data_IF_758283613144
#
_entry.id   IF_758283613144
#
_cell.length_a   1.000
_cell.length_b   1.000
_cell.length_c   1.000
_cell.angle_alpha   90.00
_cell.angle_beta   90.00
_cell.angle_gamma   90.00
#
_symmetry.space_group_name_H-M   'P 1'
#
loop_
_entity.id
_entity.type
_entity.pdbx_description
1 polymer ?
#
# COMPACT_ATOMS: atom_id res chain seq x y z
N UNK A 1 23.16 -39.44 40.11
CA UNK A 1 23.85 -39.60 38.88
C UNK A 1 22.23 -39.40 37.77
N UNK A 2 22.10 -38.61 36.38
CA UNK A 2 21.50 -38.76 35.89
C UNK A 2 21.54 -39.64 34.78
N UNK A 3 21.35 -40.55 34.85
CA UNK A 3 21.43 -41.81 34.25
C UNK A 3 20.97 -41.72 32.65
N UNK A 4 20.27 -41.00 32.37
CA UNK A 4 20.05 -40.61 30.58
C UNK A 4 19.83 -39.08 30.37
N UNK A 5 19.29 -38.37 29.38
CA UNK A 5 19.12 -37.06 29.47
C UNK A 5 17.29 -36.76 29.37
N UNK A 6 17.27 -35.84 30.11
CA UNK A 6 15.95 -35.44 30.07
C UNK A 6 15.74 -34.46 29.41
N UNK A 7 14.24 -34.55 28.76
CA UNK A 7 14.17 -33.64 27.67
C UNK A 7 12.80 -33.28 28.53
N UNK A 8 12.91 -31.66 28.38
CA UNK A 8 12.29 -30.55 29.22
C UNK A 8 11.09 -30.34 28.15
N UNK A 9 10.21 -29.50 28.55
CA UNK A 9 9.50 -28.84 27.88
C UNK A 9 9.70 -27.24 27.32
N UNK A 10 10.67 -27.32 26.88
CA UNK A 10 11.46 -26.23 25.92
C UNK A 10 11.60 -26.40 24.64
N UNK A 11 11.25 -24.77 23.75
CA UNK A 11 11.08 -25.25 22.75
C UNK A 11 12.82 -25.59 22.16
N UNK A 12 12.72 -26.65 21.16
CA UNK A 12 14.11 -26.53 19.96
C UNK A 12 14.86 -25.60 19.92
N UNK A 13 14.63 -24.08 19.98
CA UNK A 13 14.72 -23.07 19.40
C UNK A 13 15.38 -22.23 20.03
N UNK A 14 16.06 -21.22 19.69
CA UNK A 14 16.13 -19.64 20.30
C UNK A 14 16.86 -18.53 19.15
N UNK A 15 16.56 -17.71 20.08
CA UNK A 15 17.26 -16.59 18.84
C UNK A 15 18.02 -15.84 19.63
N UNK A 16 18.89 -14.76 19.45
CA UNK A 16 19.68 -14.48 20.12
C UNK A 16 20.16 -12.60 19.04
N UNK A 17 19.78 -11.41 19.58
CA UNK A 17 19.96 -10.05 18.40
C UNK A 17 21.75 -9.60 19.03
N UNK A 18 22.88 -10.60 18.13
CA UNK A 18 23.81 -9.87 18.28
C UNK A 18 24.63 -8.95 18.67
N UNK A 19 25.86 -8.75 19.43
CA UNK A 19 26.35 -7.02 19.70
C UNK A 19 27.51 -6.98 19.03
N UNK A 20 27.76 -7.63 18.48
CA UNK A 20 29.55 -7.72 17.50
C UNK A 20 30.36 -7.86 18.35
N UNK A 21 30.31 -8.28 20.06
CA UNK A 21 31.12 -8.44 21.14
C UNK A 21 30.98 -9.85 21.47
N UNK A 22 30.26 -9.91 22.03
CA UNK A 22 29.62 -11.60 22.59
C UNK A 22 30.13 -12.56 21.24
N UNK A 23 30.82 -13.52 21.90
CA UNK A 23 30.92 -14.83 21.44
C UNK A 23 30.25 -16.11 21.77
N UNK A 24 29.85 -15.91 23.04
CA UNK A 24 28.98 -17.39 23.54
C UNK A 24 27.58 -17.06 23.53
N UNK A 25 27.03 -18.12 23.06
CA UNK A 25 25.76 -18.27 23.22
C UNK A 25 25.10 -19.46 24.10
N UNK A 26 23.93 -19.34 24.72
CA UNK A 26 23.45 -20.46 25.41
C UNK A 26 22.36 -21.31 24.51
N UNK A 27 22.06 -22.23 24.83
CA UNK A 27 21.10 -23.16 24.59
C UNK A 27 19.99 -23.84 25.56
N UNK A 28 19.30 -23.73 25.79
CA UNK A 28 18.42 -24.11 27.12
C UNK A 28 17.44 -25.73 26.80
N UNK A 29 18.23 -26.09 25.47
CA UNK A 29 17.54 -27.42 25.33
C UNK A 29 18.21 -28.55 25.11
N UNK A 30 18.03 -29.77 25.80
CA UNK A 30 18.98 -30.93 25.40
C UNK A 30 19.49 -31.06 24.09
N UNK A 31 20.35 -31.58 23.57
CA UNK A 31 20.89 -31.95 22.39
C UNK A 31 21.47 -33.39 22.48
N UNK A 32 21.71 -34.38 21.49
CA UNK A 32 22.10 -35.78 21.88
C UNK A 32 24.05 -35.70 21.48
N UNK A 33 23.84 -35.52 20.26
CA UNK A 33 25.07 -35.14 19.85
C UNK A 33 25.63 -33.52 19.42
N UNK A 34 26.75 -33.07 19.26
CA UNK A 34 26.97 -31.26 18.57
C UNK A 34 26.59 -31.14 17.42
N UNK A 35 26.57 -32.13 16.63
CA UNK A 35 26.07 -32.04 14.88
C UNK A 35 24.33 -32.25 14.93
N UNK A 36 23.79 -32.24 16.03
CA UNK A 36 22.35 -32.01 16.15
C UNK A 36 21.76 -30.76 16.37
N UNK A 37 23.22 -29.55 16.06
CA UNK A 37 22.66 -28.30 16.49
C UNK A 37 22.66 -27.29 15.37
N UNK A 38 21.68 -27.15 14.83
CA UNK A 38 22.15 -26.11 13.59
C UNK A 38 22.11 -24.34 14.13
N UNK A 39 23.15 -23.82 13.17
CA UNK A 39 24.24 -22.27 13.58
C UNK A 39 23.31 -21.68 12.78
N UNK A 40 23.05 -20.53 12.87
CA UNK A 40 22.52 -19.53 11.62
C UNK A 40 22.90 -18.41 12.28
N UNK A 41 23.61 -17.63 11.46
CA UNK A 41 23.84 -16.45 11.44
C UNK A 41 22.82 -15.39 10.36
N UNK A 42 21.71 -14.82 10.60
CA UNK A 42 20.85 -14.22 9.38
C UNK A 42 19.89 -15.59 8.83
N UNK A 43 20.03 -15.11 7.49
CA UNK A 43 19.54 -16.78 6.72
C UNK A 43 21.02 -17.36 6.26
N UNK A 44 21.88 -17.21 6.54
CA UNK A 44 23.00 -18.12 6.52
C UNK A 44 23.25 -19.43 7.55
N UNK A 45 23.32 -21.05 6.93
CA UNK A 45 23.63 -21.74 7.93
C UNK A 45 25.34 -21.74 8.08
N UNK A 46 25.66 -21.74 9.56
CA UNK A 46 27.13 -21.93 9.54
C UNK A 46 27.18 -23.01 9.79
N UNK A 47 28.62 -23.68 9.22
CA UNK A 47 29.03 -25.38 8.93
C UNK A 47 30.31 -25.03 9.67
N UNK A 48 30.71 -23.92 11.04
CA UNK A 48 31.94 -23.85 11.07
C UNK A 48 32.25 -22.92 11.42
N UNK A 49 33.44 -22.22 12.35
CA UNK A 49 33.84 -20.89 13.09
C UNK A 49 33.05 -20.98 14.42
N UNK A 50 32.20 -22.35 14.84
CA UNK A 50 31.71 -21.99 16.57
C UNK A 50 32.49 -23.73 16.79
N UNK A 51 32.31 -23.78 17.86
CA UNK A 51 32.40 -24.85 19.04
C UNK A 51 31.18 -24.73 20.24
N UNK A 52 30.38 -26.34 19.84
CA UNK A 52 29.13 -26.60 20.47
C UNK A 52 29.87 -27.53 21.66
N UNK A 53 29.23 -27.19 23.04
CA UNK A 53 29.42 -27.60 24.63
C UNK A 53 28.01 -27.85 24.77
N UNK A 54 27.88 -28.78 25.88
CA UNK A 54 26.90 -29.34 26.45
C UNK A 54 26.33 -30.20 25.96
N UNK A 55 26.69 -30.86 24.55
CA UNK A 55 25.60 -32.52 24.23
C UNK A 55 25.81 -33.08 25.06
N UNK A 56 24.45 -34.33 25.95
CA UNK A 56 24.37 -34.78 26.23
C UNK A 56 23.97 -34.34 27.79
N UNK A 57 23.80 -32.89 28.15
CA UNK A 57 23.22 -32.22 29.08
C UNK A 57 21.84 -31.97 28.82
N UNK A 58 20.93 -32.13 29.90
CA UNK A 58 19.16 -31.94 30.13
C UNK A 58 19.01 -30.61 30.35
N UNK A 59 19.72 -29.79 30.58
CA UNK A 59 19.89 -28.24 30.79
C UNK A 59 20.35 -27.57 29.37
N UNK A 60 20.95 -28.07 28.31
CA UNK A 60 21.68 -27.32 27.27
C UNK A 60 22.57 -27.30 26.84
N UNK A 61 23.44 -26.25 26.38
CA UNK A 61 24.93 -26.05 26.38
C UNK A 61 25.14 -24.78 25.95
N UNK A 62 26.25 -24.12 25.18
CA UNK A 62 26.43 -23.06 24.70
C UNK A 62 27.15 -23.43 23.23
N UNK A 63 26.92 -22.45 22.55
CA UNK A 63 27.62 -22.38 21.14
C UNK A 63 28.87 -21.50 21.51
N UNK A 64 30.32 -21.20 21.49
CA UNK A 64 31.00 -20.34 21.02
C UNK A 64 31.34 -20.13 19.84
N UNK A 65 31.65 -18.97 19.07
CA UNK A 65 31.88 -18.44 18.04
C UNK A 65 33.39 -18.10 18.19
N UNK A 66 34.28 -18.38 17.00
CA UNK A 66 35.72 -17.97 17.37
C UNK A 66 35.94 -16.47 17.15
N UNK A 67 34.89 -15.88 16.13
CA UNK A 67 34.48 -14.80 15.94
C UNK A 67 33.50 -14.19 16.35
N UNK A 68 32.90 -12.84 17.36
CA UNK A 68 31.92 -12.53 17.58
C UNK A 68 31.20 -12.02 16.33
N UNK A 69 30.17 -12.66 16.37
CA UNK A 69 28.80 -12.58 15.18
C UNK A 69 28.66 -10.91 14.93
N UNK A 70 28.45 -10.29 13.60
CA UNK A 70 28.65 -8.60 13.44
C UNK A 70 27.42 -8.55 14.44
N UNK A 71 27.44 -6.89 14.85
CA UNK A 71 25.89 -6.37 15.34
C UNK A 71 24.83 -6.24 14.49
N UNK A 72 23.73 -6.41 14.97
CA UNK A 72 22.64 -6.99 14.90
C UNK A 72 22.18 -7.90 13.35
N UNK A 73 23.03 -8.88 13.97
CA UNK A 73 22.91 -10.48 13.45
C UNK A 73 22.21 -10.97 14.17
N UNK A 74 20.91 -11.59 13.52
CA UNK A 74 20.30 -12.84 14.43
C UNK A 74 21.28 -13.53 14.17
N UNK A 75 21.72 -14.68 15.84
CA UNK A 75 22.34 -15.66 15.58
C UNK A 75 20.72 -16.57 15.86
N UNK A 76 20.73 -17.76 15.83
CA UNK A 76 19.34 -18.81 15.66
C UNK A 76 20.25 -20.06 16.23
N UNK A 77 19.94 -20.65 17.12
CA UNK A 77 20.26 -21.60 17.49
C UNK A 77 19.59 -23.22 17.51
N UNK A 78 19.41 -23.73 16.40
CA UNK A 78 17.59 -24.74 16.45
C UNK A 78 18.66 -26.09 16.11
N UNK A 79 17.68 -27.02 17.40
CA UNK A 79 18.21 -28.34 17.26
C UNK A 79 17.59 -29.09 15.94
N UNK A 80 18.41 -29.92 15.30
CA UNK A 80 17.71 -30.84 13.98
C UNK A 80 18.06 -31.99 14.37
N UNK A 81 17.50 -33.41 14.94
CA UNK A 81 17.30 -34.18 14.73
C UNK A 81 17.40 -34.95 13.58
N UNK A 82 18.11 -36.24 13.03
CA UNK A 82 18.04 -37.08 11.99
C UNK A 82 16.54 -38.09 12.26
N UNK A 83 15.47 -38.26 11.81
CA UNK A 83 14.30 -38.82 12.72
C UNK A 83 14.62 -40.00 11.71
N UNK A 84 14.87 -40.91 12.46
CA UNK A 84 15.90 -42.70 12.49
C UNK A 84 15.48 -43.07 13.24
N UNK A 85 14.88 -44.76 13.48
CA UNK A 85 15.08 -45.67 14.55
C UNK A 85 16.18 -46.37 14.60
N UNK A 86 17.47 -46.21 15.40
CA UNK A 86 18.54 -47.02 14.84
C UNK A 86 18.93 -48.13 16.17
N UNK A 87 17.81 -48.26 17.18
CA UNK A 87 17.95 -49.13 18.57
C UNK A 87 16.56 -50.44 17.91
N UNK A 88 17.45 -51.51 18.25
CA UNK A 88 16.70 -52.72 17.74
C UNK A 88 16.25 -53.38 19.13
N UNK A 89 15.64 -53.74 19.45
CA UNK A 89 15.71 -54.49 20.46
C UNK A 89 14.93 -56.38 20.54
N UNK A 90 16.12 -56.97 20.96
CA UNK A 90 16.18 -58.67 20.27
C UNK A 90 15.00 -58.86 21.13
N UNK A 91 14.01 -59.88 20.47
CA UNK A 91 13.30 -61.01 20.93
C UNK A 91 13.87 -61.37 22.07
N UNK A 92 13.18 -61.84 23.66
CA UNK A 92 14.01 -62.65 25.06
C UNK A 92 14.95 -61.58 25.08
N UNK A 93 15.66 -60.64 24.56
CA UNK A 93 16.36 -60.28 25.09
C UNK A 93 16.74 -59.29 26.15
N UNK A 94 17.61 -59.43 27.48
CA UNK A 94 17.53 -58.39 28.22
C UNK A 94 17.23 -56.84 28.27
N UNK A 95 15.97 -55.95 28.54
CA UNK A 95 16.15 -54.52 27.99
C UNK A 95 16.64 -53.78 29.17
N UNK A 96 17.77 -53.00 28.77
CA UNK A 96 18.33 -52.50 29.89
C UNK A 96 17.70 -50.53 29.89
N UNK A 97 17.39 -50.55 31.52
CA UNK A 97 16.56 -49.03 32.08
C UNK A 97 17.59 -48.10 30.78
N UNK A 98 18.45 -47.95 31.08
CA UNK A 98 19.63 -46.94 30.23
C UNK A 98 19.17 -46.56 28.81
N UNK A 99 19.38 -47.83 28.15
CA UNK A 99 18.71 -47.75 26.38
C UNK A 99 17.19 -47.46 26.48
N UNK A 100 16.87 -47.74 27.39
CA UNK A 100 14.72 -47.58 26.87
C UNK A 100 14.89 -45.98 27.37
N UNK A 101 15.54 -45.53 28.05
CA UNK A 101 15.29 -44.05 28.42
C UNK A 101 15.55 -43.18 27.64
N UNK A 102 16.85 -43.90 26.86
CA UNK A 102 17.81 -42.91 26.12
C UNK A 102 16.89 -43.28 24.58
N UNK A 103 16.21 -44.20 23.99
CA UNK A 103 15.25 -44.23 23.10
C UNK A 103 14.17 -43.53 23.12
N UNK A 104 13.59 -43.45 24.23
CA UNK A 104 12.26 -42.66 24.74
C UNK A 104 12.45 -40.98 24.65
N UNK A 105 13.46 -41.14 25.22
CA UNK A 105 13.89 -39.82 25.38
C UNK A 105 14.33 -38.83 23.86
N UNK A 106 14.73 -39.39 23.03
CA UNK A 106 15.10 -39.27 21.71
C UNK A 106 13.88 -39.51 20.88
N UNK A 107 12.77 -40.07 21.06
CA UNK A 107 11.42 -39.99 20.74
C UNK A 107 10.85 -38.75 20.87
N UNK A 108 10.65 -38.71 22.22
CA UNK A 108 10.05 -37.11 22.49
C UNK A 108 10.75 -36.20 22.41
N UNK A 109 12.09 -35.88 21.73
CA UNK A 109 12.71 -34.78 21.46
C UNK A 109 12.30 -34.58 19.70
N UNK A 110 12.13 -35.98 19.42
CA UNK A 110 11.41 -35.92 17.54
C UNK A 110 10.53 -35.22 17.55
N UNK A 111 9.40 -36.01 18.16
CA UNK A 111 8.20 -35.40 18.47
C UNK A 111 7.91 -34.03 19.05
N UNK A 112 8.94 -33.52 19.82
CA UNK A 112 8.91 -31.72 20.38
C UNK A 112 9.32 -30.93 19.09
N UNK A 113 10.56 -31.50 17.77
CA UNK A 113 11.06 -30.69 16.89
C UNK A 113 9.78 -31.48 15.70
N UNK A 114 8.96 -32.30 15.24
CA UNK A 114 8.10 -32.11 14.66
C UNK A 114 6.23 -31.21 15.32
N UNK A 115 6.26 -31.01 16.43
CA UNK A 115 5.34 -29.92 17.15
C UNK A 115 5.96 -28.73 16.62
N UNK A 116 6.91 -28.33 16.36
CA UNK A 116 8.10 -27.33 16.23
C UNK A 116 7.81 -26.94 14.87
N UNK A 117 8.39 -27.40 13.95
CA UNK A 117 7.58 -27.75 12.62
C UNK A 117 6.24 -26.90 12.00
N UNK A 118 4.99 -27.82 12.44
CA UNK A 118 4.15 -28.00 12.37
C UNK A 118 3.44 -26.84 13.20
N UNK A 119 4.21 -26.00 14.10
CA UNK A 119 3.94 -24.81 14.66
C UNK A 119 4.01 -23.68 13.71
N UNK A 120 5.13 -23.80 12.82
CA UNK A 120 5.57 -22.56 11.40
C UNK A 120 4.45 -22.96 10.31
N UNK A 121 4.07 -24.26 10.32
CA UNK A 121 2.75 -24.50 8.82
C UNK A 121 2.22 -23.90 9.02
N UNK A 122 1.44 -23.64 7.59
CA UNK A 122 -0.08 -23.17 7.50
C UNK A 122 -0.77 -24.52 7.93
N UNK A 123 -2.18 -23.71 8.62
CA UNK A 123 -2.90 -24.68 9.60
C UNK A 123 -4.58 -24.44 9.22
N UNK A 124 -5.11 -25.68 8.62
CA UNK A 124 -6.47 -25.07 9.29
C UNK A 124 -6.60 -25.18 10.54
N UNK A 125 -8.41 -24.20 10.68
CA UNK A 125 -8.95 -24.29 11.84
C UNK A 125 -9.12 -25.41 12.51
N UNK A 126 -9.37 -25.60 13.76
CA UNK A 126 -9.64 -27.21 14.38
C UNK A 126 -11.39 -27.18 14.29
N UNK A 127 -12.16 -25.92 14.25
CA UNK A 127 -13.33 -25.50 13.92
C UNK A 127 -13.97 -25.70 12.63
N UNK A 128 -13.00 -25.78 11.42
CA UNK A 128 -13.51 -25.57 10.38
C UNK A 128 -14.01 -26.99 9.65
N UNK A 129 -15.26 -26.20 9.27
CA UNK A 129 -16.56 -27.76 8.63
C UNK A 129 -16.41 -27.84 7.29
N UNK A 130 -15.10 -27.25 6.22
CA UNK A 130 -14.91 -26.94 4.90
C UNK A 130 -13.89 -27.78 4.92
N UNK A 131 -13.76 -28.83 3.97
CA UNK A 131 -13.07 -29.50 3.61
C UNK A 131 -12.92 -28.82 2.22
N UNK A 132 -11.02 -29.23 2.31
CA UNK A 132 -10.10 -27.63 1.72
C UNK A 132 -9.16 -28.40 1.18
N UNK A 133 -8.74 -28.34 0.40
CA UNK A 133 -7.00 -28.60 -0.51
C UNK A 133 -6.24 -27.58 0.04
N UNK A 134 -5.20 -27.85 1.09
CA UNK A 134 -4.52 -26.91 1.42
C UNK A 134 -2.59 -27.29 0.57
N UNK A 135 -2.75 -27.95 -0.15
CA UNK A 135 -1.82 -28.45 -1.14
C UNK A 135 -1.44 -26.99 -1.80
N UNK A 136 0.09 -26.33 -1.34
CA UNK A 136 0.40 -25.45 -1.99
C UNK A 136 0.48 -25.17 -3.49
N UNK A 137 0.16 -24.32 -4.19
CA UNK A 137 0.51 -24.03 -5.99
C UNK A 137 1.70 -24.00 -6.21
N UNK A 138 2.23 -24.79 -7.48
CA UNK A 138 3.90 -24.60 -7.84
C UNK A 138 4.10 -23.01 -7.52
N UNK A 139 5.27 -22.57 -7.39
CA UNK A 139 5.43 -21.52 -6.79
C UNK A 139 5.71 -21.16 -8.60
N UNK A 140 4.99 -19.25 -8.31
CA UNK A 140 5.11 -18.51 -9.61
C UNK A 140 5.75 -17.19 -9.14
N UNK A 141 6.59 -16.43 -9.63
CA UNK A 141 7.40 -15.72 -9.50
C UNK A 141 6.22 -14.37 -9.66
N UNK A 142 6.45 -13.17 -8.34
CA UNK A 142 5.73 -12.05 -8.23
C UNK A 142 4.42 -12.43 -8.16
N UNK A 143 3.14 -14.08 -8.23
CA UNK A 143 2.48 -14.05 -8.01
C UNK A 143 1.82 -14.67 -6.04
N UNK A 144 0.41 -13.82 -5.62
CA UNK A 144 0.14 -14.21 -4.05
C UNK A 144 -0.35 -15.74 -4.31
N UNK A 145 -0.33 -16.36 -3.25
CA UNK A 145 -1.66 -16.89 -2.57
C UNK A 145 -2.78 -16.61 -2.76
N UNK A 146 -3.60 -16.90 -3.15
CA UNK A 146 -5.37 -17.06 -2.53
C UNK A 146 -6.24 -18.03 -2.45
N UNK A 147 -7.32 -17.74 -2.12
CA UNK A 147 -8.00 -18.87 -2.22
C UNK A 147 -9.05 -18.41 -3.60
N UNK A 148 -8.91 -19.47 -4.25
CA UNK A 148 -10.01 -20.07 -5.62
C UNK A 148 -11.26 -19.37 -5.60
N UNK A 149 -12.22 -19.26 -6.30
CA UNK A 149 -13.38 -18.87 -6.38
C UNK A 149 -15.05 -19.66 -5.37
N UNK A 150 -14.42 -21.12 -5.40
CA UNK A 150 -14.83 -21.88 -4.60
C UNK A 150 -14.65 -21.90 -3.12
N UNK A 151 -13.96 -21.29 -2.34
CA UNK A 151 -12.77 -21.38 -1.48
C UNK A 151 -12.44 -22.56 -1.54
N UNK A 152 -12.40 -23.80 -1.97
CA UNK A 152 -11.65 -25.23 -1.92
C UNK A 152 -10.48 -25.42 -1.80
N UNK A 153 -9.62 -24.69 -2.33
CA UNK A 153 -8.19 -24.69 -2.69
C UNK A 153 -7.43 -23.53 -2.69
N UNK A 154 -6.02 -23.48 -2.29
CA UNK A 154 -5.11 -22.32 -2.57
C UNK A 154 -4.58 -22.26 -4.06
N UNK A 155 -4.39 -21.26 -4.75
CA UNK A 155 -4.38 -21.18 -5.92
C UNK A 155 -3.48 -19.82 -6.00
N UNK A 156 -2.55 -19.03 -7.19
CA UNK A 156 -1.86 -18.32 -7.42
C UNK A 156 -2.40 -17.24 -7.52
N UNK A 157 -2.67 -15.99 -7.14
CA UNK A 157 -2.85 -14.60 -7.99
C UNK A 157 -2.99 -14.71 -9.74
N UNK A 158 -4.11 -13.98 -10.19
CA UNK A 158 -3.89 -13.81 -11.57
C UNK A 158 -2.71 -12.65 -11.73
N UNK A 159 -2.66 -12.02 -10.83
CA UNK A 159 -1.73 -10.54 -10.95
C UNK A 159 -0.56 -10.75 -10.13
N UNK A 160 0.45 -9.36 -10.42
CA UNK A 160 1.40 -9.43 -9.23
C UNK A 160 0.62 -8.23 -8.33
N UNK A 161 0.09 -8.72 -7.33
CA UNK A 161 -0.44 -7.84 -5.99
C UNK A 161 0.63 -6.45 -5.63
N UNK A 162 2.13 -6.49 -5.56
CA UNK A 162 2.81 -4.98 -6.02
C UNK A 162 2.25 -3.92 -7.22
N UNK A 163 1.91 -4.95 -8.26
CA UNK A 163 1.93 -4.21 -9.25
C UNK A 163 0.48 -3.75 -9.39
N UNK A 164 -0.13 -4.11 -9.04
CA UNK A 164 -1.91 -3.75 -8.52
C UNK A 164 -2.01 -2.49 -7.82
N UNK A 165 -1.01 -2.96 -6.70
CA UNK A 165 -0.74 -1.91 -5.52
C UNK A 165 -0.58 -0.24 -5.92
N UNK A 166 0.70 -0.25 -7.12
CA UNK A 166 1.26 0.77 -7.59
C UNK A 166 0.16 1.59 -8.46
N UNK A 167 -0.70 0.94 -9.49
CA UNK A 167 -1.69 1.04 -10.64
C UNK A 167 -2.69 1.68 -9.57
N UNK A 168 -3.40 1.44 -8.35
CA UNK A 168 -4.33 2.10 -7.49
C UNK A 168 -3.57 3.21 -6.91
N UNK A 169 -2.48 3.07 -6.50
CA UNK A 169 -1.05 4.83 -5.86
C UNK A 169 -1.62 6.17 -6.74
N UNK A 170 -1.10 5.25 -8.45
CA UNK A 170 -0.87 5.97 -9.59
C UNK A 170 -2.31 6.51 -10.16
N UNK A 171 -3.54 6.08 -9.89
CA UNK A 171 -4.95 6.68 -10.07
C UNK A 171 -5.45 7.65 -8.75
N UNK A 172 -5.00 7.17 -7.43
CA UNK A 172 -5.14 8.36 -6.82
C UNK A 172 -4.04 9.62 -6.69
N UNK A 173 -3.24 9.89 -7.44
CA UNK A 173 -1.86 10.63 -8.16
C UNK A 173 -2.23 11.73 -9.19
N UNK A 174 -2.83 10.60 -10.01
CA UNK A 174 -3.59 11.58 -11.26
C UNK A 174 -5.37 12.10 -10.99
N UNK A 175 -6.29 11.55 -9.77
CA UNK A 175 -7.18 12.14 -9.20
C UNK A 175 -6.77 13.41 -8.90
N UNK A 176 -5.64 13.12 -7.83
CA UNK A 176 -5.07 14.21 -6.96
C UNK A 176 -4.92 15.58 -7.88
N UNK A 177 -3.71 15.11 -9.06
CA UNK A 177 -3.46 16.27 -10.01
C UNK A 177 -4.47 16.89 -10.63
N UNK A 178 -5.54 16.06 -10.66
CA UNK A 178 -6.74 16.87 -11.67
C UNK A 178 -7.75 17.87 -10.95
N UNK A 179 -7.61 17.42 -9.65
CA UNK A 179 -8.16 18.49 -8.58
C UNK A 179 -7.42 19.57 -8.58
N UNK A 180 -6.17 19.58 -8.13
CA UNK A 180 -5.08 20.81 -7.87
C UNK A 180 -5.11 21.73 -9.57
N UNK A 181 -5.04 20.61 -10.75
CA UNK A 181 -5.56 21.56 -11.89
C UNK A 181 -6.65 22.37 -12.09
N UNK A 182 -8.07 21.81 -11.39
CA UNK A 182 -8.93 22.59 -11.21
C UNK A 182 -9.40 23.79 -10.45
N UNK A 183 -8.61 23.81 -9.12
CA UNK A 183 -8.37 24.78 -8.05
C UNK A 183 -7.15 25.61 -8.75
N UNK A 184 -6.36 25.46 -9.44
CA UNK A 184 -5.02 26.82 -10.16
C UNK A 184 -5.66 27.56 -11.26
N UNK A 185 -7.05 26.78 -11.92
CA UNK A 185 -7.63 27.02 -12.95
C UNK A 185 -9.11 28.41 -12.18
N UNK A 186 -9.47 27.80 -11.13
CA UNK A 186 -10.68 28.82 -10.43
C UNK A 186 -9.88 29.26 -9.89
N UNK A 187 -8.88 29.34 -9.44
CA UNK A 187 -7.97 30.83 -8.92
C UNK A 187 -7.66 31.61 -9.78
N UNK A 188 -7.25 31.25 -11.10
CA UNK A 188 -6.84 32.22 -12.27
C UNK A 188 -7.81 32.56 -12.90
N UNK A 189 -9.28 32.40 -12.94
CA UNK A 189 -10.38 33.12 -13.28
C UNK A 189 -10.79 34.22 -12.48
N UNK A 190 -10.43 33.35 -10.93
CA UNK A 190 -10.70 34.94 -9.63
C UNK A 190 -9.85 35.43 -9.96
N UNK A 191 -8.43 35.28 -9.98
CA UNK A 191 -7.64 36.48 -10.10
C UNK A 191 -7.66 37.57 -11.51
N UNK A 192 -8.71 36.50 -12.74
CA UNK A 192 -9.00 37.33 -13.67
C UNK A 192 -9.45 38.58 -13.62
N UNK A 193 -9.97 38.76 -12.17
CA UNK A 193 -11.37 39.57 -12.15
C UNK A 193 -12.46 39.29 -13.19
N UNK A 194 -13.78 40.16 -13.19
CA UNK A 194 -14.43 39.97 -14.02
C UNK A 194 -14.50 40.89 -14.77
N UNK A 195 -14.85 40.72 -16.41
CA UNK A 195 -14.54 41.85 -17.47
C UNK A 195 -14.58 42.94 -17.26
N UNK A 196 -13.36 43.61 -16.68
CA UNK A 196 -12.99 45.44 -16.51
C UNK A 196 -13.19 46.08 -18.21
N UNK A 197 -14.79 46.54 -18.07
CA UNK A 197 -14.87 47.63 -19.41
C UNK A 197 -14.12 48.80 -19.29
N UNK A 198 -13.23 48.96 -18.68
CA UNK A 198 -11.82 49.67 -19.11
C UNK A 198 -10.86 50.07 -18.17
N UNK A 199 -9.72 50.50 -18.06
CA UNK A 199 -8.54 50.47 -17.28
C UNK A 199 -8.66 51.18 -15.99
N UNK A 200 -9.98 52.77 -16.02
CA UNK A 200 -9.99 53.37 -14.99
C UNK A 200 -11.50 53.15 -13.99
N UNK A 201 -12.28 51.87 -15.04
CA UNK A 201 -13.12 51.13 -13.56
C UNK A 201 -12.60 50.57 -12.46
N UNK A 202 -12.81 51.39 -11.20
CA UNK A 202 -11.84 50.27 -10.04
C UNK A 202 -13.24 50.19 -8.90
N UNK A 203 -14.60 50.29 -9.79
CA UNK A 203 -15.73 50.10 -8.98
C UNK A 203 -16.57 48.86 -9.22
N UNK A 204 -16.70 48.01 -8.21
CA UNK A 204 -17.49 46.55 -9.07
C UNK A 204 -19.05 47.11 -9.13
N UNK A 205 -20.01 47.14 -10.25
CA UNK A 205 -21.12 47.61 -10.55
C UNK A 205 -21.78 46.77 -12.05
N UNK A 206 -22.91 46.80 -12.30
CA UNK A 206 -23.70 46.72 -13.81
C UNK A 206 -22.99 47.37 -14.62
N UNK A 207 -23.02 46.30 -15.80
CA UNK A 207 -22.31 47.34 -16.98
C UNK A 207 -23.47 48.84 -17.65
N UNK A 208 -24.63 48.73 -17.34
CA UNK A 208 -25.46 49.73 -17.78
C UNK A 208 -25.32 51.08 -17.03
N UNK A 209 -24.68 50.80 -15.98
CA UNK A 209 -23.75 51.92 -14.74
C UNK A 209 -22.31 52.45 -15.42
N UNK A 210 -21.97 51.76 -16.02
CA UNK A 210 -20.52 51.55 -16.28
C UNK A 210 -20.25 52.23 -17.85
N UNK A 211 -21.37 51.89 -18.48
CA UNK A 211 -21.90 52.56 -20.18
C UNK A 211 -22.24 53.81 -20.10
N UNK A 212 -21.31 55.09 -20.31
CA UNK A 212 -21.89 56.35 -20.85
C UNK A 212 -22.46 56.49 -22.34
N UNK A 213 -23.66 56.19 -22.79
CA UNK A 213 -24.51 56.87 -23.93
C UNK A 213 -23.88 58.14 -24.35
N UNK A 214 -23.13 57.88 -25.78
CA UNK A 214 -23.19 59.80 -26.66
C UNK A 214 -24.62 60.03 -27.04
N UNK A 215 -24.51 61.20 -27.57
CA UNK A 215 -25.59 62.04 -27.65
C UNK A 215 -26.18 61.26 -28.71
N UNK A 216 -27.78 61.18 -29.11
CA UNK A 216 -28.92 60.75 -30.08
C UNK A 216 -28.56 59.19 -29.49
N UNK A 217 -27.83 58.13 -28.42
CA UNK A 217 -27.76 57.23 -28.07
C UNK A 217 -28.74 56.84 -27.01
N UNK A 218 -29.39 55.38 -26.65
CA UNK A 218 -29.99 55.48 -25.32
C UNK A 218 -29.41 54.16 -25.04
N UNK A 219 -28.93 53.46 -23.93
CA UNK A 219 -28.94 52.11 -23.33
C UNK A 219 -29.51 51.66 -22.28
N UNK A 220 -30.23 50.55 -22.21
CA UNK A 220 -31.27 50.05 -21.21
C UNK A 220 -30.46 48.43 -21.08
N UNK A 221 -31.07 48.57 -19.51
CA UNK A 221 -30.70 46.78 -19.38
C UNK A 221 -31.92 46.35 -19.11
N UNK A 222 -31.87 45.25 -19.70
CA UNK A 222 -32.92 43.97 -20.08
C UNK A 222 -33.11 42.68 -18.95
N UNK A 223 -32.15 42.99 -18.39
CA UNK A 223 -31.67 41.59 -17.18
C UNK A 223 -30.92 42.02 -16.31
N UNK A 224 -30.75 42.25 -14.76
CA UNK A 224 -29.39 41.94 -13.91
C UNK A 224 -28.83 40.81 -13.14
N UNK A 225 -29.19 39.94 -14.01
CA UNK A 225 -28.50 38.77 -13.78
C UNK A 225 -26.73 38.55 -13.85
N UNK A 226 -26.19 36.90 -13.87
CA UNK A 226 -24.95 36.79 -14.05
C UNK A 226 -24.67 37.00 -15.14
N UNK A 227 -25.19 37.29 -16.69
CA UNK A 227 -25.38 37.36 -17.82
C UNK A 227 -26.25 38.83 -18.03
N UNK A 228 -25.95 39.79 -17.85
CA UNK A 228 -26.32 41.38 -18.07
C UNK A 228 -26.92 41.40 -19.61
N UNK A 229 -28.11 41.95 -19.55
CA UNK A 229 -28.66 41.90 -21.64
C UNK A 229 -28.52 43.55 -21.73
N UNK A 230 -27.61 44.60 -22.30
CA UNK A 230 -28.03 46.03 -22.66
C UNK A 230 -28.56 45.84 -24.46
N UNK A 231 -29.93 46.64 -24.27
CA UNK A 231 -30.99 46.93 -25.20
C UNK A 231 -30.03 48.67 -25.68
N UNK A 232 -29.47 48.59 -26.66
CA UNK A 232 -28.64 49.62 -27.57
C UNK A 232 -29.34 50.47 -28.90
N UNK A 233 -30.17 51.68 -28.57
CA UNK A 233 -31.17 52.78 -29.40
C UNK A 233 -30.49 53.82 -29.80
N UNK A 234 -30.56 53.91 -30.92
CA UNK A 234 -30.33 55.79 -31.69
C UNK A 234 -31.29 56.45 -31.94
N UNK A 235 -31.39 57.53 -31.63
CA UNK A 235 -32.65 58.67 -31.96
C UNK A 235 -32.10 59.16 -32.70
N UNK A 236 -32.18 59.20 -34.40
CA UNK A 236 -32.08 59.69 -35.39
C UNK A 236 -32.50 61.30 -34.88
N UNK A 237 -31.51 62.22 -35.03
CA UNK A 237 -31.99 63.89 -34.72
C UNK A 237 -31.76 64.57 -35.87
N UNK A 238 -32.61 64.91 -37.15
CA UNK A 238 -32.49 65.23 -37.94
C UNK A 238 -32.37 67.12 -38.14
N UNK A 239 -31.32 67.41 -38.46
CA UNK A 239 -31.03 69.09 -38.19
C UNK A 239 -31.98 69.73 -38.95
N UNK A 240 -32.63 70.90 -37.99
CA UNK A 240 -33.50 71.66 -38.12
C UNK A 240 -33.67 72.34 -39.83
N UNK A 241 -32.10 72.91 -40.23
CA UNK A 241 -32.14 73.14 -41.37
C UNK A 241 -32.76 72.05 -42.69
N UNK A 242 -31.90 70.77 -42.38
CA UNK A 242 -32.85 69.43 -43.19
C UNK A 242 -34.32 69.64 -43.41
N UNK A 243 -35.12 69.32 -41.97
CA UNK A 243 -36.53 69.80 -41.74
C UNK A 243 -36.65 71.34 -42.76
N UNK A 244 -36.12 71.97 -42.54
CA UNK A 244 -36.61 73.30 -42.92
C UNK A 244 -36.67 73.19 -44.69
N UNK A 245 -35.36 72.63 -45.02
CA UNK A 245 -35.11 72.45 -46.77
C UNK A 245 -36.24 71.70 -47.31
N UNK A 246 -36.54 70.63 -46.39
CA UNK A 246 -37.85 69.23 -46.95
C UNK A 246 -38.74 70.43 -47.00
N UNK A 247 -39.16 70.94 -45.92
CA UNK A 247 -40.73 71.74 -45.69
C UNK A 247 -40.47 72.67 -47.11
N UNK A 248 -39.86 73.45 -47.56
CA UNK A 248 -39.46 74.41 -48.36
C UNK A 248 -39.71 73.33 -49.92
N UNK A 249 -39.11 72.33 -50.08
CA UNK A 249 -39.28 71.44 -50.98
C UNK A 249 -40.61 71.10 -51.23
N UNK A 250 -40.99 70.50 -50.20
CA UNK A 250 -42.69 70.09 -49.82
C UNK A 250 -43.53 71.04 -50.81
N UNK A 251 -43.92 72.62 -49.99
CA UNK A 251 -44.42 73.54 -50.31
C UNK A 251 -43.90 73.99 -52.12
N UNK A 252 -43.12 74.19 -52.56
CA UNK A 252 -42.65 74.52 -53.58
C UNK A 252 -42.56 73.78 -54.89
N UNK A 253 -42.78 72.07 -54.47
CA UNK A 253 -42.24 71.41 -55.88
C UNK A 253 -43.79 70.34 -55.74
N UNK A 254 -44.44 69.97 -55.21
CA UNK A 254 -45.73 69.77 -54.74
C UNK A 254 -44.98 68.16 -54.47
N UNK A 255 -44.27 68.22 -53.77
CA UNK A 255 -43.51 66.35 -53.38
C UNK A 255 -44.01 65.98 -52.25
N UNK A 256 -45.35 66.11 -51.84
CA UNK A 256 -46.05 65.04 -51.30
C UNK A 256 -46.40 63.81 -51.28
N UNK A 257 -45.82 63.49 -52.37
CA UNK A 257 -46.00 61.97 -53.06
C UNK A 257 -44.74 61.23 -52.18
N UNK A 258 -43.30 61.86 -51.88
CA UNK A 258 -42.36 61.08 -51.93
C UNK A 258 -41.97 61.06 -50.21
N UNK A 259 -42.91 61.28 -49.45
CA UNK A 259 -43.26 61.03 -47.92
C UNK A 259 -43.51 59.28 -47.62
N UNK A 260 -44.05 58.92 -48.39
CA UNK A 260 -44.71 57.76 -48.15
C UNK A 260 -43.79 56.12 -48.61
N UNK A 261 -42.54 56.76 -49.19
CA UNK A 261 -41.88 55.54 -49.57
C UNK A 261 -40.34 55.26 -48.92
N UNK A 262 -40.03 56.41 -47.68
CA UNK A 262 -38.95 56.05 -46.40
C UNK A 262 -39.52 55.73 -45.59
#
# INVERSE_FOLDING_TARGET
>A
MIEHIQINDVAPRIHYDADGVQSAFTYPFAIFKASDLEVWLGESRQNSGFTVSGAGISSGGTVLFAAPPPAATRVTLHRRLTLERVSDYQADGIIRAKTLNDELDYQVAALQQVAEDVGRALKQSPISGSVVELTLPEPVAGRGLKWNPSGSALVNSDHDPDTLGNVFQALADAQAAAQAAGTARDQTLAAAGSVKVSANDSVQGPLVTKLMAGSGITVTESGDGADERLVIASTVVVPQSVTDRLTFLERNLALTVLRDQI
#
